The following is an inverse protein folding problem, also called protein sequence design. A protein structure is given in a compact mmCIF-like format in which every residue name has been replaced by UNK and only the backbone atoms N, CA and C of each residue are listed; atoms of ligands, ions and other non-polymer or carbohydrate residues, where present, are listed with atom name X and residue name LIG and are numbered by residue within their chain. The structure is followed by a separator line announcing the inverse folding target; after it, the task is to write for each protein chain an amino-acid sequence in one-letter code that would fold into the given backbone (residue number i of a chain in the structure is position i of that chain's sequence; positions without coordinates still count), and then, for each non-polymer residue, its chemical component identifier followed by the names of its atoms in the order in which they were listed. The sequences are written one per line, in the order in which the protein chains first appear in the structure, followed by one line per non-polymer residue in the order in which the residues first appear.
data_IF_124407386758
#
_entry.id   IF_124407386758
#
_cell.length_a   1.000
_cell.length_b   1.000
_cell.length_c   1.000
_cell.angle_alpha   90.00
_cell.angle_beta   90.00
_cell.angle_gamma   90.00
#
_symmetry.space_group_name_H-M   'P 1'
#
loop_
_entity.id
_entity.type
_entity.pdbx_description
1 polymer ?
#
# COMPACT_ATOMS: atom_id res chain seq x y z
N UNK A 1 -16.75 -5.67 17.08
CA UNK A 1 -15.88 -5.18 16.16
C UNK A 1 -15.40 -6.26 15.36
N UNK A 2 -15.73 -6.25 14.16
CA UNK A 2 -15.07 -7.89 13.29
C UNK A 2 -13.42 -7.17 12.58
N UNK A 3 -12.73 -8.46 13.21
CA UNK A 3 -10.73 -8.47 12.87
C UNK A 3 -10.61 -8.56 11.61
N UNK A 4 -11.85 -8.00 10.68
CA UNK A 4 -11.57 -7.68 8.98
C UNK A 4 -11.00 -6.60 8.60
N UNK A 5 -10.04 -6.08 8.17
CA UNK A 5 -9.23 -4.59 7.82
C UNK A 5 -10.56 -4.17 6.80
N UNK A 6 -10.24 -2.47 7.59
CA UNK A 6 -11.32 -1.75 6.73
C UNK A 6 -10.49 -1.30 5.14
N UNK A 7 -9.28 -1.58 4.60
CA UNK A 7 -8.22 -1.74 3.91
C UNK A 7 -7.36 -2.82 3.98
N UNK A 8 -7.30 -3.08 2.39
CA UNK A 8 -6.61 -4.35 2.06
C UNK A 8 -5.73 -3.60 1.03
N UNK A 9 -4.07 -3.35 0.92
CA UNK A 9 -3.13 -3.02 -0.06
C UNK A 9 -2.31 -3.80 -0.24
N UNK A 10 -2.63 -4.28 -2.05
CA UNK A 10 -1.41 -4.91 -2.28
C UNK A 10 -0.74 -4.27 -3.12
N UNK A 11 1.00 -4.45 -3.43
CA UNK A 11 1.94 -4.71 -4.27
C UNK A 11 1.90 -2.68 -4.99
N UNK A 12 1.29 -1.84 -3.68
CA UNK A 12 0.85 -0.66 -3.90
C UNK A 12 2.81 -0.07 -4.39
N UNK A 13 2.56 0.73 -5.50
CA UNK A 13 3.89 1.19 -6.14
C UNK A 13 3.68 2.38 -6.68
N UNK A 14 4.36 3.54 -6.01
CA UNK A 14 4.29 5.32 -7.07
C UNK A 14 5.55 5.85 -6.76
N UNK A 15 5.38 6.24 -8.51
CA UNK A 15 7.15 7.09 -8.25
C UNK A 15 6.65 8.07 -9.15
N UNK A 16 7.67 9.30 -8.45
CA UNK A 16 7.25 10.81 -8.70
C UNK A 16 8.58 10.69 -9.27
N UNK A 17 8.29 11.16 -10.78
CA UNK A 17 9.57 11.01 -11.54
C UNK A 17 10.41 10.18 -11.37
N UNK A 18 12.16 10.71 -11.35
CA UNK A 18 12.93 10.08 -10.81
C UNK A 18 12.59 9.30 -9.08
N UNK A 19 12.00 9.45 -8.54
CA UNK A 19 11.99 9.30 -7.04
C UNK A 19 11.04 8.40 -6.86
N UNK A 20 11.48 7.27 -5.89
CA UNK A 20 10.77 6.04 -5.46
C UNK A 20 9.82 6.90 -4.28
N UNK A 21 8.17 6.97 -4.36
CA UNK A 21 7.62 7.47 -3.23
C UNK A 21 7.15 6.24 -2.37
N UNK A 22 6.98 5.18 -3.28
CA UNK A 22 6.96 3.61 -2.45
C UNK A 22 6.58 1.97 -3.77
N UNK A 23 6.99 1.68 -3.15
CA UNK A 23 7.74 0.22 -4.14
C UNK A 23 6.85 -1.20 -3.57
N UNK A 24 6.39 -1.85 -4.49
CA UNK A 24 6.06 -2.76 -3.73
C UNK A 24 5.29 -2.95 -1.92
N UNK A 25 4.55 -1.82 -1.56
CA UNK A 25 4.14 -1.72 -0.13
C UNK A 25 2.92 -2.80 -0.67
N UNK A 26 2.63 -3.48 0.59
CA UNK A 26 1.70 -4.34 1.14
C UNK A 26 1.38 -3.81 2.81
N UNK A 27 -0.03 -3.88 3.16
CA UNK A 27 -0.60 -3.51 4.32
C UNK A 27 -2.26 -3.50 4.28
N UNK A 28 -2.63 -4.35 5.81
CA UNK A 28 -4.13 -3.84 6.18
C UNK A 28 -4.10 -3.03 6.92
N UNK A 29 -5.42 -2.42 6.19
CA UNK A 29 -5.82 -0.65 7.78
C UNK A 29 -6.96 -1.35 8.30
#
# INVERSE_FOLDING_TARGET
MTDEPLLRVSALSKFYGSRVGCENVTFDL
#
